data_IF_788142688084
#
_entry.id   IF_788142688084
#
_cell.length_a   1.000
_cell.length_b   1.000
_cell.length_c   1.000
_cell.angle_alpha   90.00
_cell.angle_beta   90.00
_cell.angle_gamma   90.00
#
_symmetry.space_group_name_H-M   'P 1'
#
loop_
_entity.id
_entity.type
_entity.pdbx_description
1 polymer ?
#
# COMPACT_ATOMS: atom_id res chain seq x y z
N UNK A 1 4.73 -20.53 52.08
CA UNK A 1 4.65 -19.57 50.45
C UNK A 1 6.23 -19.45 50.25
N UNK A 2 6.78 -18.49 50.30
CA UNK A 2 8.10 -17.84 50.20
C UNK A 2 9.23 -19.64 50.08
N UNK A 3 8.99 -20.76 49.88
CA UNK A 3 9.42 -21.97 48.95
C UNK A 3 9.16 -22.69 48.04
N UNK A 4 7.82 -22.47 47.95
CA UNK A 4 7.08 -22.81 46.69
C UNK A 4 7.19 -21.84 45.51
N UNK A 5 7.62 -20.56 46.07
CA UNK A 5 7.60 -19.25 45.20
C UNK A 5 8.84 -19.39 44.56
N UNK A 6 9.78 -19.68 44.92
CA UNK A 6 10.97 -19.74 44.68
C UNK A 6 11.46 -20.91 43.60
N UNK A 7 10.27 -22.13 43.84
CA UNK A 7 10.64 -23.00 42.53
C UNK A 7 9.88 -22.76 41.09
N UNK A 8 9.00 -22.10 40.83
CA UNK A 8 8.36 -21.60 40.16
C UNK A 8 9.34 -20.34 39.44
N UNK A 9 10.08 -19.88 39.63
CA UNK A 9 11.16 -18.91 39.11
C UNK A 9 11.93 -19.50 38.50
N UNK A 10 12.50 -20.14 39.28
CA UNK A 10 13.77 -21.02 38.88
C UNK A 10 13.30 -22.16 37.78
N UNK A 11 11.98 -22.15 36.94
CA UNK A 11 11.55 -23.34 36.11
C UNK A 11 11.61 -22.91 34.91
N UNK A 12 11.11 -21.34 35.27
CA UNK A 12 10.61 -20.18 34.16
C UNK A 12 12.40 -19.51 33.49
N UNK A 13 13.02 -19.47 34.77
CA UNK A 13 14.54 -18.94 34.22
C UNK A 13 15.36 -19.86 33.25
N UNK A 14 15.15 -21.77 32.91
CA UNK A 14 15.99 -22.16 32.18
C UNK A 14 15.85 -22.41 31.05
N UNK A 15 14.78 -21.36 30.00
CA UNK A 15 14.63 -21.31 28.95
C UNK A 15 15.19 -19.57 28.85
N UNK A 16 16.42 -19.93 27.57
CA UNK A 16 16.97 -18.60 26.97
C UNK A 16 17.67 -17.54 26.94
N UNK A 17 19.22 -17.62 26.86
CA UNK A 17 20.40 -17.16 25.76
C UNK A 17 20.11 -15.26 26.68
N UNK A 18 21.46 -15.66 27.46
CA UNK A 18 22.30 -14.42 28.20
C UNK A 18 22.04 -12.81 28.14
N UNK A 19 21.50 -11.97 27.15
CA UNK A 19 21.27 -11.17 27.10
C UNK A 19 19.44 -10.52 27.64
N UNK A 20 18.77 -12.26 26.89
CA UNK A 20 17.05 -12.04 27.42
C UNK A 20 17.46 -12.30 28.97
N UNK A 21 18.61 -12.68 29.70
CA UNK A 21 18.71 -12.99 30.95
C UNK A 21 18.67 -12.04 32.11
N UNK A 22 19.45 -10.82 31.53
CA UNK A 22 19.31 -9.67 32.74
C UNK A 22 17.95 -9.08 32.89
N UNK A 23 17.44 -8.92 31.71
CA UNK A 23 15.58 -8.66 31.35
C UNK A 23 14.62 -9.08 32.19
N UNK A 24 14.93 -10.60 31.28
CA UNK A 24 14.20 -11.73 32.33
C UNK A 24 14.01 -11.39 33.72
N UNK A 25 15.43 -11.33 34.06
CA UNK A 25 15.74 -11.40 35.64
C UNK A 25 14.60 -10.24 36.20
N UNK A 26 14.79 -9.29 35.57
CA UNK A 26 14.27 -7.76 36.26
C UNK A 26 12.92 -7.74 36.17
N UNK A 27 12.38 -8.23 35.25
CA UNK A 27 10.80 -9.21 34.99
C UNK A 27 10.13 -9.72 36.09
N UNK A 28 11.27 -10.68 36.50
CA UNK A 28 10.97 -12.05 37.64
C UNK A 28 11.03 -11.48 39.11
N UNK A 29 11.88 -10.06 38.90
CA UNK A 29 12.16 -9.67 40.17
C UNK A 29 11.20 -8.70 40.86
N UNK A 30 10.51 -7.91 39.60
CA UNK A 30 9.36 -6.91 39.35
C UNK A 30 8.11 -7.57 40.03
N UNK A 31 7.86 -9.08 39.80
CA UNK A 31 6.78 -9.80 39.48
C UNK A 31 6.73 -10.82 41.10
N UNK A 32 8.00 -11.13 41.50
CA UNK A 32 8.17 -11.45 42.78
C UNK A 32 7.95 -9.97 43.96
N UNK A 33 8.19 -9.22 43.51
CA UNK A 33 7.89 -7.98 44.49
C UNK A 33 6.75 -7.47 44.58
N UNK A 34 5.50 -7.69 43.20
CA UNK A 34 3.96 -7.82 43.43
C UNK A 34 3.64 -8.73 43.96
N UNK A 35 4.00 -10.38 43.76
CA UNK A 35 3.38 -11.08 44.92
C UNK A 35 3.50 -11.28 46.37
N UNK A 36 4.70 -10.67 46.83
CA UNK A 36 5.13 -10.35 48.14
C UNK A 36 4.73 -9.13 48.88
N UNK A 37 4.16 -8.41 47.87
CA UNK A 37 4.06 -6.87 49.01
C UNK A 37 2.92 -7.24 49.75
N UNK A 38 2.40 -5.82 50.40
CA UNK A 38 1.53 -5.86 51.36
C UNK A 38 0.13 -5.74 50.50
N UNK A 39 -1.44 -5.44 50.79
CA UNK A 39 -2.09 -5.06 49.96
C UNK A 39 -2.07 -3.52 49.91
N UNK A 40 -2.27 -2.69 49.14
CA UNK A 40 -1.59 -1.44 49.17
C UNK A 40 -0.26 -0.50 48.37
N UNK A 41 0.49 -1.62 48.53
CA UNK A 41 1.84 -1.60 47.89
C UNK A 41 2.28 -1.73 46.59
N UNK A 42 1.14 -2.15 45.78
CA UNK A 42 1.56 -2.35 44.79
C UNK A 42 1.19 -1.49 43.53
N UNK A 43 1.08 -0.09 43.77
CA UNK A 43 1.12 0.88 43.07
C UNK A 43 2.12 1.74 43.15
N UNK A 44 3.00 1.58 44.52
CA UNK A 44 3.92 2.07 44.78
C UNK A 44 5.41 1.39 43.76
N UNK A 45 5.45 0.36 44.40
CA UNK A 45 6.29 -0.87 43.21
C UNK A 45 5.87 -0.69 42.01
N UNK A 46 5.13 -0.83 41.35
CA UNK A 46 5.07 -0.55 39.58
C UNK A 46 5.14 1.18 39.15
N UNK A 47 4.95 2.16 40.13
CA UNK A 47 5.48 3.39 39.90
C UNK A 47 7.23 3.42 39.67
N UNK A 48 7.76 2.68 40.74
CA UNK A 48 9.25 2.51 40.56
C UNK A 48 10.07 1.62 40.00
N UNK A 49 8.88 1.29 38.71
CA UNK A 49 9.64 0.28 38.31
C UNK A 49 8.57 0.32 36.65
N UNK A 50 8.03 1.79 36.54
CA UNK A 50 7.23 2.43 35.37
C UNK A 50 7.97 2.04 33.81
N UNK A 51 9.43 1.70 33.86
CA UNK A 51 10.20 1.49 32.52
C UNK A 51 9.80 -0.03 32.30
N UNK A 52 9.31 -0.81 33.27
CA UNK A 52 9.57 -2.44 32.83
C UNK A 52 8.44 -2.51 32.70
N UNK A 53 7.17 -1.62 32.25
CA UNK A 53 6.10 -2.43 31.62
C UNK A 53 5.73 -1.74 30.52
N UNK A 54 5.43 -3.05 29.30
CA UNK A 54 5.90 -3.42 28.48
C UNK A 54 5.51 -4.41 28.40
N UNK A 55 5.14 -4.63 27.01
CA UNK A 55 4.23 -6.34 26.40
C UNK A 55 5.20 -7.51 26.65
N UNK A 56 6.15 -7.62 27.30
CA UNK A 56 7.32 -8.65 27.28
C UNK A 56 6.90 -8.79 28.96
N UNK A 57 6.98 -7.97 29.73
CA UNK A 57 6.42 -7.58 31.47
C UNK A 57 5.12 -8.47 31.22
N UNK A 58 4.01 -8.30 30.11
CA UNK A 58 2.53 -9.37 29.91
C UNK A 58 2.58 -10.53 30.00
N UNK A 59 3.71 -10.45 29.21
CA UNK A 59 4.04 -12.28 28.88
C UNK A 59 4.34 -13.05 29.60
N UNK A 60 5.50 -12.63 30.65
CA UNK A 60 6.19 -12.49 31.95
C UNK A 60 5.29 -13.08 33.10
N UNK A 61 4.18 -11.82 32.91
CA UNK A 61 2.75 -11.95 34.11
C UNK A 61 2.03 -13.58 33.94
N UNK A 62 1.43 -13.49 32.46
CA UNK A 62 1.06 -14.93 32.02
C UNK A 62 1.50 -15.94 32.10
N UNK A 63 2.77 -16.22 31.91
CA UNK A 63 3.70 -17.28 32.62
C UNK A 63 3.41 -17.84 33.79
N UNK A 64 4.13 -17.01 34.23
CA UNK A 64 4.29 -17.10 35.59
C UNK A 64 2.94 -17.64 36.65
N UNK A 65 1.94 -16.51 36.21
CA UNK A 65 0.46 -17.03 36.74
C UNK A 65 0.17 -18.48 35.97
N UNK A 66 0.59 -19.23 35.05
CA UNK A 66 0.13 -20.31 34.51
C UNK A 66 0.88 -21.39 35.48
N UNK A 67 2.48 -21.40 35.73
CA UNK A 67 2.69 -21.92 36.60
C UNK A 67 2.47 -22.07 38.04
N UNK A 68 2.05 -20.90 38.29
CA UNK A 68 1.08 -20.73 39.84
C UNK A 68 -0.11 -21.64 39.97
N UNK A 69 -0.74 -21.55 38.71
CA UNK A 69 -2.37 -22.16 38.76
C UNK A 69 -2.08 -23.46 38.62
N UNK A 70 -0.99 -24.28 37.96
CA UNK A 70 -0.61 -25.98 37.75
C UNK A 70 -0.25 -26.29 39.46
N UNK A 71 0.44 -25.23 40.31
CA UNK A 71 0.80 -25.52 41.47
C UNK A 71 -0.76 -25.80 42.44
N UNK A 72 -1.65 -25.08 42.31
CA UNK A 72 -2.72 -24.68 42.86
C UNK A 72 -2.58 -23.61 44.08
N UNK A 73 -1.92 -22.69 43.36
CA UNK A 73 -1.76 -21.59 44.23
C UNK A 73 -3.01 -20.42 43.05
N UNK A 74 -4.16 -20.46 42.82
CA UNK A 74 -4.60 -19.81 42.42
C UNK A 74 -5.10 -18.25 42.17
N UNK A 75 -4.85 -17.87 43.88
CA UNK A 75 -5.16 -16.23 44.50
C UNK A 75 -3.74 -15.66 43.44
N UNK A 76 -2.86 -15.96 43.33
CA UNK A 76 -1.97 -14.89 43.16
C UNK A 76 -1.41 -15.47 41.36
N UNK A 77 -2.16 -16.20 40.78
CA UNK A 77 -2.53 -16.75 39.42
C UNK A 77 -3.44 -15.68 38.80
N UNK A 78 -4.66 -15.67 39.56
CA UNK A 78 -5.54 -14.94 39.03
C UNK A 78 -5.47 -13.22 39.35
N UNK A 79 -4.34 -13.02 40.34
CA UNK A 79 -4.05 -11.57 40.52
C UNK A 79 -3.07 -11.03 39.57
N UNK A 80 -2.45 -12.07 39.18
CA UNK A 80 -1.40 -11.46 37.83
C UNK A 80 -2.08 -11.43 36.62
N UNK A 81 -2.91 -12.27 36.49
CA UNK A 81 -4.06 -12.16 35.05
C UNK A 81 -4.17 -11.18 35.14
N UNK A 82 -4.77 -10.27 35.96
CA UNK A 82 -5.76 -9.46 36.28
C UNK A 82 -5.05 -7.99 36.18
N UNK A 83 -3.74 -8.40 36.77
CA UNK A 83 -2.72 -7.32 36.66
C UNK A 83 -2.04 -7.20 35.02
N UNK A 84 -1.98 -8.52 34.12
CA UNK A 84 -1.14 -8.44 32.72
C UNK A 84 -2.70 -8.22 32.45
N UNK A 85 -3.76 -8.18 31.94
CA UNK A 85 -4.79 -7.70 31.28
C UNK A 85 -4.97 -6.28 31.45
N UNK A 86 -4.80 -5.36 32.74
CA UNK A 86 -4.49 -4.43 33.02
C UNK A 86 -3.17 -3.48 32.61
N UNK A 87 -2.17 -3.92 32.20
CA UNK A 87 -0.83 -3.52 31.39
C UNK A 87 -1.30 -3.46 30.54
N UNK A 88 -2.18 -4.49 29.79
CA UNK A 88 -2.24 -4.56 28.13
C UNK A 88 -2.85 -3.78 27.51
N UNK A 89 -4.26 -3.28 28.47
CA UNK A 89 -5.31 -2.12 27.98
C UNK A 89 -4.76 -1.10 28.26
N UNK A 90 -3.70 -0.54 29.47
CA UNK A 90 -3.17 0.53 29.49
C UNK A 90 -1.54 0.38 27.89
N UNK A 91 -1.18 -0.13 28.06
CA UNK A 91 -0.42 -0.40 26.64
C UNK A 91 -0.90 -0.02 25.17
N UNK A 92 -2.31 -0.61 25.08
CA UNK A 92 -3.10 -0.08 23.67
C UNK A 92 -3.35 1.02 23.88
N UNK A 93 -4.05 1.74 25.24
CA UNK A 93 -4.36 2.97 25.16
C UNK A 93 -3.34 3.81 24.42
N UNK A 94 -2.07 3.72 25.40
CA UNK A 94 -0.58 4.46 24.94
C UNK A 94 -0.46 4.55 23.32
N UNK A 95 -0.10 3.12 23.07
CA UNK A 95 -0.25 2.83 21.56
C UNK A 95 -1.42 4.11 20.68
N UNK A 96 -2.50 3.86 21.00
CA UNK A 96 -4.08 4.10 20.37
C UNK A 96 -3.65 5.65 20.27
N UNK A 97 -3.09 6.63 21.62
CA UNK A 97 -2.57 7.68 21.68
C UNK A 97 -1.31 8.20 20.98
N UNK A 98 -0.41 7.14 20.92
CA UNK A 98 0.72 7.70 19.99
C UNK A 98 0.20 8.37 18.44
N UNK A 99 -0.33 6.96 17.97
CA UNK A 99 -0.98 6.77 16.61
C UNK A 99 -2.17 8.26 16.25
N UNK A 100 -2.71 8.68 16.99
CA UNK A 100 -3.64 9.72 17.00
C UNK A 100 -2.47 10.94 16.84
N UNK A 101 -2.33 10.94 17.70
CA UNK A 101 -0.96 12.35 17.85
C UNK A 101 -0.10 12.54 16.67
N UNK A 102 0.17 11.66 16.63
CA UNK A 102 1.03 11.27 15.01
C UNK A 102 0.18 11.67 13.39
N UNK A 103 -1.63 10.93 13.63
CA UNK A 103 -1.69 11.26 12.73
C UNK A 103 -2.25 12.98 13.01
N UNK A 104 -2.92 13.52 13.89
CA UNK A 104 -2.74 15.17 13.87
C UNK A 104 -1.71 15.70 13.19
N UNK A 105 -0.57 15.65 13.83
CA UNK A 105 1.32 16.28 13.10
C UNK A 105 1.31 16.06 11.77
N UNK A 106 0.59 14.96 11.28
CA UNK A 106 0.38 14.84 9.88
C UNK A 106 -0.23 16.20 9.33
N UNK A 107 -1.67 15.82 9.71
CA UNK A 107 -2.95 16.42 9.41
C UNK A 107 -2.24 18.19 9.67
N UNK A 108 -1.69 18.87 10.53
CA UNK A 108 -1.08 19.97 11.03
C UNK A 108 -0.49 20.02 9.72
N UNK A 109 0.94 19.75 9.15
CA UNK A 109 2.04 19.66 8.28
C UNK A 109 1.27 20.14 7.11
N UNK A 110 0.14 19.32 6.78
CA UNK A 110 -0.55 19.31 5.02
C UNK A 110 -0.99 20.74 5.43
N UNK A 111 -1.70 21.17 6.40
CA UNK A 111 -2.85 22.12 6.13
C UNK A 111 -1.59 23.59 6.35
N UNK A 112 -0.36 23.41 6.30
CA UNK A 112 1.07 24.30 6.71
C UNK A 112 1.86 24.30 4.99
N UNK A 113 1.35 23.94 4.48
CA UNK A 113 1.76 23.41 2.84
C UNK A 113 1.45 23.80 1.99
N UNK A 114 0.14 24.77 2.11
CA UNK A 114 -0.75 25.87 1.21
C UNK A 114 -1.35 25.11 0.10
N UNK A 115 -1.34 23.57 0.04
CA UNK A 115 -2.29 22.44 -0.71
C UNK A 115 -0.38 22.48 -2.48
N UNK A 116 0.52 22.83 -2.08
CA UNK A 116 1.67 22.16 -2.86
C UNK A 116 1.76 20.79 -2.68
N UNK A 117 1.55 19.78 -3.41
CA UNK A 117 1.95 18.94 -3.86
C UNK A 117 3.54 18.55 -3.45
N UNK A 118 4.13 19.00 -3.87
CA UNK A 118 5.74 18.74 -3.77
C UNK A 118 6.09 18.90 -1.93
N UNK A 119 5.64 20.15 -2.09
CA UNK A 119 5.58 20.63 -0.41
C UNK A 119 5.27 19.73 0.51
N UNK A 120 3.97 19.41 -0.20
CA UNK A 120 3.49 18.04 1.16
C UNK A 120 4.40 16.66 0.98
N UNK A 121 4.77 16.25 0.31
CA UNK A 121 5.62 15.14 0.28
C UNK A 121 6.59 15.59 0.88
N UNK A 122 7.17 16.81 0.83
CA UNK A 122 8.87 16.74 1.66
C UNK A 122 8.48 17.49 2.99
N UNK A 123 7.06 17.52 3.12
CA UNK A 123 6.80 17.42 4.69
C UNK A 123 6.35 16.47 5.45
N UNK A 124 5.59 15.74 4.41
CA UNK A 124 4.77 14.37 5.64
C UNK A 124 5.55 13.22 5.45
N UNK A 125 6.41 12.67 4.35
CA UNK A 125 7.23 11.76 3.92
C UNK A 125 8.33 11.12 5.04
N UNK A 126 9.25 12.76 5.60
CA UNK A 126 10.02 12.52 6.72
C UNK A 126 9.11 11.80 8.04
N UNK A 127 8.03 12.27 8.20
CA UNK A 127 7.31 12.06 9.50
C UNK A 127 6.81 10.15 8.98
N UNK A 128 6.38 10.18 7.76
CA UNK A 128 6.01 8.72 7.69
C UNK A 128 7.10 7.87 7.89
N UNK A 129 8.54 8.31 7.50
CA UNK A 129 9.77 7.46 7.74
C UNK A 129 10.24 7.13 9.26
N UNK A 130 9.90 8.48 10.27
CA UNK A 130 10.53 8.56 11.52
C UNK A 130 9.34 7.52 12.34
N UNK A 131 8.29 7.16 11.77
CA UNK A 131 7.01 6.40 12.56
C UNK A 131 6.67 5.19 11.50
N UNK A 132 7.61 4.85 10.87
CA UNK A 132 6.75 2.85 9.91
C UNK A 132 6.30 2.33 11.06
N UNK A 133 6.79 2.39 12.61
CA UNK A 133 6.25 1.57 13.59
C UNK A 133 4.86 1.36 13.61
N UNK A 134 4.30 2.67 13.41
CA UNK A 134 2.83 3.03 13.00
C UNK A 134 2.24 2.61 12.43
N UNK A 135 2.90 2.66 11.21
CA UNK A 135 1.85 2.72 10.04
C UNK A 135 1.55 0.84 9.88
N UNK A 136 0.50 0.47 10.44
CA UNK A 136 0.07 -0.92 10.30
C UNK A 136 -1.75 -0.84 10.73
N UNK A 137 -1.86 -2.20 10.08
CA UNK A 137 -3.43 -1.96 9.92
C UNK A 137 -4.39 -1.34 10.92
N UNK A 138 -3.85 -1.50 12.56
CA UNK A 138 -4.60 -0.78 13.58
C UNK A 138 -4.79 0.70 13.29
N UNK A 139 -3.88 1.77 12.56
CA UNK A 139 -3.28 2.99 12.06
C UNK A 139 -4.87 3.82 11.44
N UNK A 140 -5.60 2.72 11.04
CA UNK A 140 -6.79 2.69 9.84
C UNK A 140 -8.19 2.72 10.87
N UNK A 141 -8.02 1.93 11.70
CA UNK A 141 -9.21 2.05 12.79
C UNK A 141 -8.76 3.25 13.95
N UNK A 142 -7.14 3.81 14.28
CA UNK A 142 -7.31 4.84 14.54
C UNK A 142 -7.70 6.00 13.99
N UNK A 143 -7.35 6.27 12.85
CA UNK A 143 -7.81 7.46 12.00
C UNK A 143 -9.62 7.08 11.75
N UNK A 144 -10.22 6.29 11.71
CA UNK A 144 -11.74 6.18 11.32
C UNK A 144 -12.58 6.74 12.35
N UNK A 145 -11.58 6.44 14.27
CA UNK A 145 -12.12 6.65 15.22
C UNK A 145 -11.89 7.83 15.84
N UNK A 146 -10.53 8.71 15.26
CA UNK A 146 -10.24 10.27 15.08
C UNK A 146 -11.74 10.81 14.88
N UNK A 147 -11.28 10.32 13.31
CA UNK A 147 -12.85 11.10 12.61
C UNK A 147 -14.12 11.56 13.24
N UNK A 148 -14.65 9.83 14.00
CA UNK A 148 -16.19 9.70 14.44
C UNK A 148 -16.05 10.64 15.68
N UNK A 149 -15.38 10.73 16.44
CA UNK A 149 -15.01 10.76 17.85
C UNK A 149 -14.33 12.58 18.25
N UNK A 150 -13.91 12.92 17.34
CA UNK A 150 -13.01 14.49 17.31
C UNK A 150 -13.97 15.28 16.23
N UNK A 151 -12.77 14.94 15.31
CA UNK A 151 -13.22 16.11 13.89
C UNK A 151 -14.58 15.85 13.26
N UNK A 152 -15.08 15.13 13.20
CA UNK A 152 -16.47 14.93 12.78
C UNK A 152 -17.46 16.14 13.20
N UNK A 153 -17.39 16.16 14.94
CA UNK A 153 -18.15 16.98 15.24
C UNK A 153 -17.68 18.68 15.30
N UNK A 154 -16.25 19.38 14.72
CA UNK A 154 -15.92 20.72 13.68
C UNK A 154 -16.86 21.04 12.68
N UNK A 155 -18.41 21.99 12.92
CA UNK A 155 -18.99 22.02 12.04
C UNK A 155 -18.23 22.78 10.88
N UNK A 156 -17.27 24.11 11.31
CA UNK A 156 -16.71 24.70 10.55
C UNK A 156 -15.76 24.46 9.94
N UNK A 157 -14.82 23.48 10.42
CA UNK A 157 -13.37 22.84 9.86
C UNK A 157 -13.78 21.70 9.31
N UNK A 158 -14.74 21.14 8.76
CA UNK A 158 -14.97 19.79 8.57
C UNK A 158 -14.82 19.60 7.55
N UNK A 159 -15.23 20.70 6.16
CA UNK A 159 -14.53 20.71 5.04
C UNK A 159 -12.46 20.23 4.80
N UNK A 160 -12.13 21.46 5.52
CA UNK A 160 -10.98 21.45 5.48
C UNK A 160 -10.27 20.41 5.93
N UNK A 161 -10.60 19.54 7.22
CA UNK A 161 -10.49 18.31 7.36
C UNK A 161 -10.06 17.35 6.66
N UNK A 162 -11.36 17.17 6.01
CA UNK A 162 -11.76 16.48 5.65
C UNK A 162 -10.76 16.72 3.74
N UNK A 163 -10.31 17.61 3.43
CA UNK A 163 -9.81 17.98 2.33
C UNK A 163 -7.76 17.06 3.19
N UNK A 164 -7.59 17.92 4.18
CA UNK A 164 -6.03 17.22 4.93
C UNK A 164 -6.10 15.50 5.08
N UNK A 165 -7.31 14.70 4.93
CA UNK A 165 -7.06 13.38 5.51
C UNK A 165 -7.36 12.92 3.79
N UNK A 166 -7.72 13.53 3.14
CA UNK A 166 -7.37 13.24 1.43
C UNK A 166 -6.37 13.28 0.69
N UNK A 167 -5.82 14.56 1.18
CA UNK A 167 -3.86 14.49 0.68
C UNK A 167 -3.34 13.21 1.47
N UNK A 168 -3.97 13.50 3.31
CA UNK A 168 -3.00 12.13 3.77
C UNK A 168 -3.30 10.67 3.02
N UNK A 169 -4.53 10.35 2.42
CA UNK A 169 -4.61 9.25 2.02
C UNK A 169 -4.08 9.16 0.62
N UNK A 170 -4.14 9.91 0.01
CA UNK A 170 -3.26 10.12 -1.47
C UNK A 170 -1.75 9.68 -1.14
N UNK A 171 -1.09 10.59 -0.01
CA UNK A 171 0.06 9.92 0.17
C UNK A 171 0.89 9.07 0.81
N UNK A 172 -0.25 8.63 1.55
CA UNK A 172 0.37 7.11 2.17
C UNK A 172 -0.20 6.15 1.23
N UNK A 173 -1.24 5.87 0.39
CA UNK A 173 -0.96 5.19 -0.93
C UNK A 173 0.39 4.91 -2.03
N UNK A 174 0.86 6.46 -1.65
CA UNK A 174 2.16 6.11 -2.44
C UNK A 174 2.96 5.87 -1.78
N UNK A 175 3.42 6.04 -0.46
CA UNK A 175 4.07 5.46 -0.01
C UNK A 175 5.09 4.71 -0.09
N UNK A 176 6.48 4.10 -0.71
CA UNK A 176 7.15 3.15 -1.22
C UNK A 176 7.56 2.28 0.47
N UNK A 177 7.35 3.02 1.72
CA UNK A 177 8.20 2.32 2.77
C UNK A 177 7.45 1.72 3.73
N UNK A 178 7.62 0.75 4.38
CA UNK A 178 6.89 0.26 5.49
C UNK A 178 6.29 -0.66 5.10
N UNK A 179 4.66 -1.36 5.63
CA UNK A 179 3.82 -2.14 4.83
C UNK A 179 3.22 -1.63 3.99
N UNK A 180 3.65 -1.80 2.75
CA UNK A 180 2.59 -1.63 1.63
C UNK A 180 0.84 -1.87 1.70
N UNK A 181 1.00 -3.03 2.45
CA UNK A 181 -0.58 -3.71 2.64
C UNK A 181 -1.41 -2.51 3.23
N UNK A 182 -0.86 -2.88 4.89
CA UNK A 182 -1.36 -1.54 5.64
C UNK A 182 -1.47 0.12 5.23
N UNK A 183 -0.79 0.22 4.41
CA UNK A 183 -0.53 1.75 3.89
C UNK A 183 -2.01 1.89 2.74
N UNK A 184 -1.98 0.86 2.05
CA UNK A 184 -3.45 0.60 1.11
C UNK A 184 -4.49 0.72 2.19
N UNK A 185 -4.43 0.16 3.33
CA UNK A 185 -5.76 -0.18 3.64
C UNK A 185 -6.20 1.37 4.66
N UNK A 186 -4.99 1.68 5.15
CA UNK A 186 -5.36 3.34 5.67
C UNK A 186 -5.39 4.00 4.60
N UNK A 187 -4.93 4.06 3.68
CA UNK A 187 -5.50 5.02 2.32
C UNK A 187 -7.08 4.39 1.99
N UNK A 188 -7.75 3.29 2.27
CA UNK A 188 -9.08 3.05 2.04
C UNK A 188 -9.60 3.77 3.03
N UNK A 189 -9.37 3.39 4.32
CA UNK A 189 -10.20 4.15 5.39
C UNK A 189 -9.90 5.52 5.41
N UNK A 190 -8.86 6.16 5.09
CA UNK A 190 -9.41 7.91 5.04
C UNK A 190 -10.55 8.09 3.34
N UNK A 191 -9.86 7.38 2.60
CA UNK A 191 -10.91 7.48 1.08
C UNK A 191 -12.71 7.87 1.86
N UNK A 192 -12.60 5.78 2.40
CA UNK A 192 -14.30 5.94 3.08
C UNK A 192 -14.80 7.42 3.56
N UNK A 193 -14.12 7.58 4.59
CA UNK A 193 -14.02 8.60 5.90
C UNK A 193 -14.51 10.20 4.89
N UNK A 194 -13.71 9.98 3.89
CA UNK A 194 -13.95 11.53 3.00
C UNK A 194 -15.37 11.44 2.31
N UNK A 195 -15.61 10.09 1.62
CA UNK A 195 -16.92 9.79 0.69
C UNK A 195 -18.01 10.06 1.42
N UNK A 196 -18.05 10.15 2.60
CA UNK A 196 -19.49 10.93 3.68
C UNK A 196 -19.50 11.80 3.73
N UNK A 197 -18.41 13.09 3.57
CA UNK A 197 -18.13 14.19 3.62
C UNK A 197 -18.52 14.60 2.34
N UNK A 198 -17.83 14.54 1.54
CA UNK A 198 -17.47 15.03 -0.22
C UNK A 198 -18.95 13.97 -1.13
N UNK A 199 -20.14 14.44 -0.72
CA UNK A 199 -21.38 13.61 -1.28
C UNK A 199 -21.60 14.11 -3.49
N UNK A 200 -21.93 13.39 -3.63
CA UNK A 200 -22.23 13.54 -4.80
C UNK A 200 -23.18 14.82 -5.37
N UNK A 201 -24.03 14.78 -4.34
CA UNK A 201 -25.32 16.25 -4.22
C UNK A 201 -24.68 17.37 -3.67
N UNK A 202 -23.48 17.57 -3.27
CA UNK A 202 -22.80 18.59 -2.64
C UNK A 202 -21.41 19.16 -3.30
N UNK A 203 -20.63 17.86 -3.37
CA UNK A 203 -19.35 17.83 -3.62
C UNK A 203 -18.88 17.18 -5.40
N UNK A 204 -20.42 17.39 -6.36
CA UNK A 204 -19.67 15.76 -7.00
C UNK A 204 -18.26 15.62 -7.91
N UNK A 205 -17.50 16.95 -7.60
CA UNK A 205 -16.43 17.02 -8.10
C UNK A 205 -15.22 15.65 -7.49
N UNK A 206 -15.29 16.53 -6.26
CA UNK A 206 -14.25 15.82 -5.18
C UNK A 206 -14.67 14.53 -4.73
N UNK A 207 -16.23 14.34 -4.80
CA UNK A 207 -16.44 12.62 -4.62
C UNK A 207 -15.90 11.93 -5.52
N UNK A 208 -16.19 12.44 -6.43
CA UNK A 208 -15.92 11.47 -7.85
C UNK A 208 -14.21 11.43 -8.21
N UNK A 209 -13.47 12.16 -7.26
CA UNK A 209 -12.11 12.27 -7.16
C UNK A 209 -11.73 10.95 -6.15
N UNK A 210 -12.59 11.10 -5.05
CA UNK A 210 -12.17 10.14 -3.83
C UNK A 210 -13.02 8.86 -4.57
N UNK A 211 -14.19 8.71 -5.46
CA UNK A 211 -14.63 7.18 -5.67
C UNK A 211 -13.62 6.52 -7.13
N UNK A 212 -12.72 7.70 -7.58
CA UNK A 212 -11.22 7.08 -8.41
C UNK A 212 -10.36 6.77 -7.38
N UNK A 213 -9.59 7.39 -6.43
CA UNK A 213 -8.99 7.27 -5.67
C UNK A 213 -8.95 5.66 -4.89
N UNK A 214 -10.24 5.45 -4.61
CA UNK A 214 -10.68 4.41 -3.87
C UNK A 214 -11.11 3.16 -4.61
N UNK A 215 -10.96 3.20 -6.03
CA UNK A 215 -10.83 2.48 -7.11
C UNK A 215 -9.69 2.13 -7.97
N UNK A 216 -8.42 2.86 -7.22
CA UNK A 216 -7.24 2.55 -7.68
C UNK A 216 -6.58 1.80 -6.09
N UNK A 217 -7.05 2.58 -5.15
CA UNK A 217 -6.87 1.89 -3.91
C UNK A 217 -6.90 0.60 -4.03
N UNK A 218 -8.05 -0.02 -4.17
CA UNK A 218 -9.27 -1.60 -4.35
C UNK A 218 -8.26 -2.19 -5.22
N UNK A 219 -8.04 -2.13 -6.45
CA UNK A 219 -6.87 -1.91 -7.69
C UNK A 219 -5.64 -2.27 -7.06
N UNK A 220 -5.40 -1.78 -6.31
CA UNK A 220 -4.27 -1.82 -5.95
C UNK A 220 -3.77 -3.05 -4.48
N UNK A 221 -5.19 -3.25 -3.60
CA UNK A 221 -4.89 -3.87 -2.45
C UNK A 221 -4.81 -4.78 -2.53
N UNK A 222 -4.00 -5.71 -1.29
CA UNK A 222 -3.10 -6.68 -1.30
C UNK A 222 -3.86 -7.64 -0.38
N UNK A 223 -4.58 -7.30 1.00
CA UNK A 223 -5.39 -7.86 1.47
C UNK A 223 -6.65 -8.28 0.99
N UNK A 224 -7.13 -9.39 1.63
CA UNK A 224 -8.94 -9.69 0.97
C UNK A 224 -8.89 -10.20 -0.24
N UNK A 225 -9.45 -10.85 -0.81
CA UNK A 225 -10.07 -11.79 -2.32
C UNK A 225 -9.49 -10.60 -3.30
N UNK A 226 -8.58 -11.16 -3.91
CA UNK A 226 -8.15 -10.16 -5.38
C UNK A 226 -8.92 -9.98 -5.92
N UNK A 227 -10.00 -11.07 -6.01
CA UNK A 227 -11.52 -11.14 -7.48
C UNK A 227 -12.06 -10.16 -6.77
N UNK A 228 -12.69 -10.23 -5.37
CA UNK A 228 -13.67 -8.68 -4.56
C UNK A 228 -13.37 -7.74 -4.92
N UNK A 229 -11.76 -7.61 -4.32
CA UNK A 229 -11.19 -6.73 -4.36
C UNK A 229 -11.24 -5.81 -6.42
N UNK A 230 -11.09 -6.27 -7.25
CA UNK A 230 -11.27 -5.74 -8.72
C UNK A 230 -12.67 -5.67 -8.67
N UNK A 231 -13.63 -6.51 -8.19
CA UNK A 231 -14.63 -5.88 -8.64
C UNK A 231 -15.30 -4.65 -8.41
N UNK A 232 -14.36 -4.59 -6.56
CA UNK A 232 -15.21 -2.85 -5.94
C UNK A 232 -14.32 -2.21 -6.76
N UNK A 233 -13.19 -2.14 -7.38
CA UNK A 233 -12.66 -1.25 -8.13
C UNK A 233 -12.90 -0.81 -9.28
N UNK A 234 -14.30 -1.35 -10.07
CA UNK A 234 -14.53 -1.53 -11.03
C UNK A 234 -15.82 -0.93 -10.47
N UNK A 235 -16.52 -1.11 -9.79
CA UNK A 235 -17.79 -0.38 -8.92
C UNK A 235 -17.27 0.84 -8.62
N UNK A 236 -15.88 1.36 -7.76
CA UNK A 236 -15.75 3.06 -7.99
C UNK A 236 -15.56 3.79 -8.93
N UNK A 237 -14.90 2.91 -10.37
CA UNK A 237 -14.70 3.54 -11.24
C UNK A 237 -15.54 4.36 -12.11
N UNK A 238 -17.03 3.48 -12.05
CA UNK A 238 -18.18 3.38 -12.75
C UNK A 238 -18.97 4.37 -12.04
N UNK A 239 -18.65 4.59 -10.45
CA UNK A 239 -19.20 6.15 -9.91
C UNK A 239 -18.67 7.20 -10.08
N UNK A 240 -17.52 7.15 -10.00
CA UNK A 240 -16.59 8.07 -10.80
C UNK A 240 -17.21 8.72 -12.09
N UNK A 241 -17.44 8.21 -12.74
CA UNK A 241 -17.42 8.42 -14.56
C UNK A 241 -19.21 8.88 -14.29
N UNK A 242 -19.67 8.83 -13.18
CA UNK A 242 -21.53 9.25 -13.37
C UNK A 242 -20.93 11.11 -13.22
N UNK A 243 -19.92 11.50 -12.99
CA UNK A 243 -19.87 12.69 -13.11
C UNK A 243 -18.82 13.49 -13.89
N UNK A 244 -17.31 12.53 -13.70
CA UNK A 244 -16.57 12.55 -14.58
C UNK A 244 -17.13 12.20 -15.85
N UNK A 245 -17.22 12.90 -16.58
CA UNK A 245 -17.42 12.64 -18.47
C UNK A 245 -16.58 13.58 -19.58
N UNK A 246 -16.76 12.76 -21.02
CA UNK A 246 -16.05 13.98 -21.87
C UNK A 246 -16.19 14.59 -21.91
N UNK A 247 -16.93 15.69 -21.66
CA UNK A 247 -17.84 17.11 -21.74
C UNK A 247 -16.90 17.84 -20.39
N UNK A 248 -17.08 17.58 -19.36
CA UNK A 248 -17.03 18.58 -18.09
C UNK A 248 -15.43 18.44 -17.35
N UNK A 249 -15.13 17.13 -17.58
CA UNK A 249 -13.91 16.63 -16.85
C UNK A 249 -13.05 15.54 -18.01
N UNK A 250 -12.79 15.87 -18.83
CA UNK A 250 -12.16 14.99 -20.39
C UNK A 250 -11.02 14.13 -20.01
N UNK A 251 -10.29 15.06 -19.18
CA UNK A 251 -8.86 14.77 -18.41
C UNK A 251 -9.03 13.58 -17.35
N UNK A 252 -9.80 14.32 -16.59
CA UNK A 252 -10.08 13.16 -15.30
C UNK A 252 -11.13 11.59 -15.86
N UNK A 253 -11.76 11.86 -16.85
CA UNK A 253 -12.23 10.64 -17.66
C UNK A 253 -11.67 9.99 -18.41
N UNK A 254 -10.48 10.55 -19.16
CA UNK A 254 -9.37 10.01 -19.49
C UNK A 254 -8.65 9.33 -18.40
N UNK A 255 -8.26 9.75 -17.49
CA UNK A 255 -7.69 9.03 -15.87
C UNK A 255 -8.38 7.56 -15.74
N UNK A 256 -9.93 7.57 -15.57
CA UNK A 256 -10.97 7.02 -15.16
C UNK A 256 -10.60 5.59 -15.56
N UNK A 257 -11.06 5.71 -17.28
CA UNK A 257 -11.05 4.87 -18.30
C UNK A 257 -9.71 4.22 -18.26
N UNK A 258 -8.75 4.87 -17.84
CA UNK A 258 -7.34 3.85 -18.09
C UNK A 258 -7.37 3.40 -16.82
N UNK A 259 -8.21 3.61 -15.59
CA UNK A 259 -7.30 2.56 -14.57
C UNK A 259 -8.35 1.79 -14.45
N UNK A 260 -9.93 2.00 -15.28
CA UNK A 260 -10.69 1.07 -15.39
C UNK A 260 -10.25 -0.16 -16.49
N UNK A 261 -9.50 0.42 -17.19
CA UNK A 261 -8.89 -0.43 -18.30
C UNK A 261 -8.17 -1.12 -17.55
N UNK A 262 -6.85 -0.80 -17.08
CA UNK A 262 -5.71 -1.54 -15.95
C UNK A 262 -6.75 -2.61 -15.30
N UNK A 263 -8.04 -2.17 -14.48
CA UNK A 263 -8.53 -3.06 -13.74
C UNK A 263 -9.25 -4.51 -14.40
N UNK A 264 -10.13 -4.03 -15.73
CA UNK A 264 -10.59 -5.43 -16.98
C UNK A 264 -9.62 -6.37 -17.10
N UNK A 265 -7.98 -5.95 -17.11
CA UNK A 265 -6.71 -6.55 -17.95
C UNK A 265 -6.57 -7.62 -16.40
N UNK A 266 -6.92 -7.00 -15.24
CA UNK A 266 -6.17 -7.66 -13.75
C UNK A 266 -7.60 -8.66 -13.35
N UNK A 267 -8.48 -8.34 -14.19
CA UNK A 267 -9.68 -9.24 -13.33
C UNK A 267 -9.54 -10.62 -13.82
N UNK A 268 -10.46 -11.19 -12.66
CA UNK A 268 -10.38 -12.58 -12.50
C UNK A 268 -11.02 -13.22 -12.36
N UNK A 269 -12.29 -12.54 -12.69
CA UNK A 269 -13.75 -13.23 -13.33
C UNK A 269 -14.28 -13.09 -14.87
N UNK A 270 -14.86 -14.11 -15.21
CA UNK A 270 -14.83 -13.99 -16.58
C UNK A 270 -13.98 -14.64 -17.55
N UNK A 271 -14.04 -14.85 -18.79
CA UNK A 271 -12.72 -15.18 -19.44
C UNK A 271 -11.72 -14.08 -19.57
N UNK A 272 -10.75 -14.43 -19.36
CA UNK A 272 -9.25 -13.40 -20.29
C UNK A 272 -9.58 -12.83 -21.30
N UNK A 273 -10.23 -13.30 -22.62
CA UNK A 273 -10.12 -12.75 -23.61
C UNK A 273 -11.31 -11.56 -23.48
N UNK A 274 -12.63 -11.80 -22.80
CA UNK A 274 -13.40 -10.49 -22.68
C UNK A 274 -13.15 -9.76 -22.10
N UNK A 275 -12.10 -10.02 -21.07
CA UNK A 275 -11.77 -9.25 -20.37
C UNK A 275 -10.64 -7.97 -20.36
N UNK A 276 -9.80 -8.76 -21.48
CA UNK A 276 -8.93 -8.11 -22.40
C UNK A 276 -9.76 -6.83 -23.62
N UNK A 277 -11.05 -7.97 -23.87
CA UNK A 277 -11.91 -6.79 -25.05
C UNK A 277 -12.47 -5.14 -24.01
N UNK A 278 -12.82 -5.41 -22.96
CA UNK A 278 -13.32 -4.81 -22.34
C UNK A 278 -12.12 -3.50 -22.00
N UNK A 279 -10.93 -4.19 -21.46
CA UNK A 279 -9.78 -2.84 -21.23
C UNK A 279 -9.27 -2.18 -22.63
N UNK A 280 -9.02 -3.21 -23.64
CA UNK A 280 -9.21 -2.30 -24.87
C UNK A 280 -10.01 -1.81 -25.45
N UNK A 281 -11.56 -1.67 -24.98
CA UNK A 281 -12.46 -0.64 -24.92
C UNK A 281 -12.44 0.47 -24.08
N UNK A 282 -11.85 0.50 -22.81
CA UNK A 282 -12.15 1.72 -21.87
C UNK A 282 -10.62 2.40 -22.28
N UNK A 283 -9.82 1.75 -23.07
CA UNK A 283 -8.64 2.93 -23.13
C UNK A 283 -8.61 3.03 -24.65
N UNK A 284 -9.17 2.79 -25.53
CA UNK A 284 -9.71 3.44 -27.28
C UNK A 284 -10.32 4.27 -27.31
N UNK A 285 -11.19 3.91 -26.26
CA UNK A 285 -12.71 5.50 -25.77
C UNK A 285 -11.45 7.03 -24.56
N UNK A 286 -10.56 6.30 -24.01
CA UNK A 286 -9.68 7.35 -23.55
C UNK A 286 -8.59 7.77 -24.40
N UNK A 287 -8.00 7.30 -25.44
CA UNK A 287 -7.14 7.58 -26.64
C UNK A 287 -8.00 8.46 -27.40
N UNK A 288 -9.43 8.10 -27.85
CA UNK A 288 -10.02 9.52 -28.47
C UNK A 288 -10.48 10.69 -27.81
N UNK A 289 -10.41 10.77 -26.48
CA UNK A 289 -10.64 11.83 -25.98
C UNK A 289 -9.15 12.62 -25.59
N UNK A 290 -7.97 11.81 -25.63
CA UNK A 290 -6.95 12.65 -25.44
C UNK A 290 -6.41 13.05 -26.94
N UNK A 291 -6.59 12.49 -27.61
CA UNK A 291 -6.74 13.17 -29.36
C UNK A 291 -7.33 14.80 -29.10
N UNK A 292 -8.65 14.23 -29.03
CA UNK A 292 -9.49 15.25 -29.19
C UNK A 292 -9.16 16.80 -28.31
N UNK A 293 -8.82 16.60 -27.51
CA UNK A 293 -8.36 17.77 -26.08
C UNK A 293 -6.64 18.24 -25.64
N UNK A 294 -6.20 16.94 -26.52
CA UNK A 294 -4.64 17.82 -26.89
C UNK A 294 -4.17 17.20 -25.52
N UNK A 295 -4.13 16.39 -24.86
CA UNK A 295 -3.53 15.67 -23.54
C UNK A 295 -2.46 14.77 -23.77
N UNK A 296 -1.33 15.37 -24.20
CA UNK A 296 -0.06 14.39 -24.49
C UNK A 296 0.68 13.13 -23.47
N UNK A 297 0.71 13.91 -22.36
CA UNK A 297 0.76 12.93 -21.33
C UNK A 297 -0.07 11.76 -21.38
N UNK A 298 -1.50 12.17 -21.01
CA UNK A 298 -2.44 10.85 -21.17
C UNK A 298 -2.24 10.42 -22.43
N UNK A 299 -2.05 10.43 -23.75
CA UNK A 299 -2.16 10.03 -24.62
C UNK A 299 -1.11 8.74 -24.56
N UNK A 300 0.13 9.46 -23.91
CA UNK A 300 1.11 8.51 -23.97
C UNK A 300 0.70 7.16 -23.43
N UNK A 301 0.76 7.34 -21.89
CA UNK A 301 0.15 6.65 -20.68
C UNK A 301 -1.03 5.46 -21.24
N UNK A 302 -1.72 5.99 -22.06
CA UNK A 302 -2.90 5.11 -22.67
C UNK A 302 -2.29 4.42 -24.00
N UNK A 303 -1.60 5.10 -24.34
CA UNK A 303 -1.23 4.48 -25.52
C UNK A 303 0.15 2.77 -24.93
N UNK A 304 0.81 3.52 -24.01
CA UNK A 304 1.96 2.53 -23.44
C UNK A 304 0.76 0.95 -22.58
N UNK A 305 -0.47 1.54 -22.03
CA UNK A 305 -1.68 0.75 -21.81
C UNK A 305 -1.94 -0.31 -23.10
N UNK A 306 -2.42 0.21 -23.85
CA UNK A 306 -3.22 -0.35 -25.30
C UNK A 306 -1.53 -1.29 -25.71
N UNK A 307 -0.86 -1.04 -25.67
CA UNK A 307 0.10 -1.50 -26.16
C UNK A 307 0.78 -2.99 -25.67
N UNK A 308 0.35 -3.33 -23.95
CA UNK A 308 0.53 -4.20 -22.86
C UNK A 308 -0.65 -5.21 -23.35
N UNK A 309 -2.02 -4.15 -23.61
CA UNK A 309 -3.25 -4.81 -23.68
C UNK A 309 -3.29 -5.74 -24.88
N UNK A 310 -2.81 -4.87 -26.15
CA UNK A 310 -2.87 -5.79 -27.33
C UNK A 310 -2.10 -7.23 -27.62
N UNK A 311 -0.32 -7.10 -27.29
CA UNK A 311 0.39 -7.74 -26.66
C UNK A 311 -0.11 -9.12 -26.13
N UNK A 312 -0.89 -8.79 -25.48
CA UNK A 312 -1.89 -10.05 -24.62
C UNK A 312 -3.48 -10.36 -25.02
N UNK A 313 -3.85 -9.63 -26.12
CA UNK A 313 -5.01 -9.87 -27.11
C UNK A 313 -4.95 -11.30 -27.39
N UNK A 314 -6.15 -12.23 -26.87
CA UNK A 314 -6.21 -13.63 -27.27
C UNK A 314 -7.41 -13.65 -28.87
N UNK A 315 -8.06 -12.77 -29.04
CA UNK A 315 -8.59 -12.75 -29.76
C UNK A 315 -8.23 -11.88 -31.55
N UNK A 316 -8.83 -12.19 -32.51
CA UNK A 316 -8.14 -11.86 -33.56
C UNK A 316 -6.78 -12.23 -34.08
N UNK A 317 -6.05 -11.70 -35.02
CA UNK A 317 -5.34 -12.27 -35.39
C UNK A 317 -3.76 -12.10 -34.65
N UNK A 318 -2.81 -12.72 -34.63
CA UNK A 318 -2.00 -12.74 -33.35
C UNK A 318 -0.73 -11.92 -33.75
N UNK A 319 -0.70 -12.19 -34.99
CA UNK A 319 0.64 -10.70 -35.57
C UNK A 319 -0.19 -9.07 -35.60
N UNK A 320 -1.29 -9.24 -36.33
CA UNK A 320 -2.26 -7.88 -36.45
C UNK A 320 -1.86 -7.34 -34.68
N UNK A 321 -2.26 -8.05 -33.66
CA UNK A 321 -2.36 -7.97 -32.25
C UNK A 321 -0.62 -7.16 -32.07
N UNK A 322 0.29 -8.05 -32.32
CA UNK A 322 1.53 -7.33 -32.11
C UNK A 322 1.91 -6.10 -32.83
N UNK A 323 1.80 -5.83 -33.65
CA UNK A 323 2.06 -5.15 -34.63
C UNK A 323 1.16 -3.82 -33.94
N UNK A 324 0.46 -3.88 -33.64
CA UNK A 324 -0.71 -3.14 -32.58
C UNK A 324 0.01 -2.60 -31.68
N UNK A 325 0.54 -3.79 -30.99
CA UNK A 325 0.97 -3.38 -29.21
C UNK A 325 2.69 -2.76 -29.83
N UNK A 326 3.57 -2.57 -30.80
CA UNK A 326 5.04 -2.14 -31.05
C UNK A 326 4.11 -0.65 -31.60
N UNK A 327 3.08 -0.39 -32.01
CA UNK A 327 2.87 0.69 -32.49
C UNK A 327 2.15 1.79 -31.67
N UNK A 328 1.88 1.24 -30.73
CA UNK A 328 1.27 1.76 -29.72
C UNK A 328 2.33 2.28 -28.22
N UNK A 329 3.58 1.30 -28.14
CA UNK A 329 4.56 1.41 -27.58
C UNK A 329 5.36 2.79 -28.21
N UNK A 330 5.63 2.24 -29.62
CA UNK A 330 6.29 3.20 -30.09
C UNK A 330 6.06 4.85 -30.39
N UNK A 331 4.50 4.60 -30.18
CA UNK A 331 3.61 6.07 -29.62
C UNK A 331 3.96 6.25 -28.59
N UNK A 332 4.16 5.86 -27.49
CA UNK A 332 4.19 6.64 -26.38
C UNK A 332 5.70 7.34 -26.02
N UNK A 333 6.72 6.37 -26.65
CA UNK A 333 8.15 6.63 -26.48
C UNK A 333 8.11 8.38 -27.48
N UNK A 334 7.38 8.73 -28.41
CA UNK A 334 7.01 10.00 -29.01
C UNK A 334 7.04 11.19 -27.34
N UNK A 335 6.36 10.84 -26.58
CA UNK A 335 6.07 11.74 -25.46
C UNK A 335 7.16 11.31 -24.61
N UNK A 336 7.14 10.06 -23.90
CA UNK A 336 8.57 9.60 -22.73
C UNK A 336 10.00 9.77 -23.52
N UNK A 337 10.61 11.00 -22.44
CA UNK A 337 11.71 10.48 -23.47
C UNK A 337 13.27 10.08 -22.02
N UNK A 338 14.26 10.05 -22.20
CA UNK A 338 15.15 9.90 -20.98
C UNK A 338 15.37 10.98 -20.27
N UNK A 339 14.98 12.56 -20.37
CA UNK A 339 15.31 13.38 -20.27
C UNK A 339 13.73 13.99 -19.39
N UNK A 340 12.31 13.63 -19.87
CA UNK A 340 10.95 13.59 -19.32
C UNK A 340 10.19 12.17 -18.76
N UNK A 341 10.11 12.14 -18.08
CA UNK A 341 9.26 10.89 -17.68
C UNK A 341 10.14 9.78 -17.74
N UNK A 342 11.32 9.98 -17.40
CA UNK A 342 12.46 8.92 -17.42
C UNK A 342 11.88 7.05 -17.14
N UNK A 343 11.40 7.33 -15.87
CA UNK A 343 10.88 6.06 -15.54
C UNK A 343 9.60 5.59 -16.78
N UNK A 344 8.30 6.17 -16.86
CA UNK A 344 8.01 5.89 -17.94
C UNK A 344 8.58 5.03 -19.46
N UNK A 345 9.64 6.40 -19.72
CA UNK A 345 10.10 5.64 -21.10
C UNK A 345 11.16 4.53 -20.65
N UNK A 346 11.73 4.31 -19.81
CA UNK A 346 12.55 3.20 -19.48
C UNK A 346 11.14 1.70 -19.26
N UNK A 347 9.81 1.83 -18.62
CA UNK A 347 9.25 1.08 -18.62
C UNK A 347 8.53 0.62 -20.16
N UNK A 348 8.46 1.59 -20.78
CA UNK A 348 8.08 1.47 -22.17
C UNK A 348 8.77 0.81 -23.08
N UNK A 349 10.25 1.41 -23.07
CA UNK A 349 11.33 0.11 -24.02
C UNK A 349 11.46 -1.19 -23.21
N UNK A 350 11.61 -1.09 -21.84
CA UNK A 350 11.24 -2.81 -21.68
C UNK A 350 9.51 -3.71 -22.35
N UNK A 351 8.80 -3.27 -22.51
CA UNK A 351 7.20 -3.59 -22.66
C UNK A 351 7.74 -3.80 -24.42
N UNK A 352 8.35 -2.85 -25.05
CA UNK A 352 8.79 -2.67 -26.68
C UNK A 352 9.88 -3.80 -26.91
N UNK A 353 10.74 -4.44 -25.59
CA UNK A 353 11.15 -5.23 -25.55
C UNK A 353 10.83 -6.95 -25.70
N UNK A 354 9.72 -6.98 -25.29
CA UNK A 354 8.83 -7.58 -24.64
C UNK A 354 8.15 -8.08 -26.26
N UNK A 355 7.27 -7.08 -26.69
CA UNK A 355 6.57 -6.96 -27.89
C UNK A 355 7.78 -7.53 -29.27
N UNK A 356 9.11 -7.37 -29.35
CA UNK A 356 9.76 -7.29 -30.32
C UNK A 356 10.39 -9.04 -29.97
N UNK A 357 10.28 -9.57 -28.98
CA UNK A 357 10.47 -10.97 -28.70
C UNK A 357 9.47 -11.83 -29.13
N UNK A 358 7.82 -11.26 -29.23
CA UNK A 358 7.18 -11.80 -29.48
C UNK A 358 6.38 -11.52 -30.85
N UNK A 359 7.14 -10.89 -31.22
CA UNK A 359 6.71 -10.55 -32.94
C UNK A 359 7.23 -11.36 -33.90
N UNK A 360 6.29 -11.67 -34.85
CA UNK A 360 6.00 -13.10 -35.45
C UNK A 360 6.53 -12.23 -37.04
N UNK A 361 6.37 -11.15 -37.52
CA UNK A 361 6.23 -10.68 -38.68
C UNK A 361 8.03 -9.83 -39.20
N UNK A 362 8.44 -9.91 -39.76
CA UNK A 362 10.05 -9.48 -40.35
C UNK A 362 10.74 -10.26 -39.97
N UNK A 363 11.88 -10.28 -40.00
CA UNK A 363 13.41 -11.16 -39.69
C UNK A 363 13.61 -11.23 -38.68
N UNK A 364 13.32 -12.80 -37.89
CA UNK A 364 13.42 -13.29 -36.12
C UNK A 364 14.81 -12.49 -35.64
N UNK A 365 15.86 -12.51 -36.56
CA UNK A 365 17.25 -11.61 -35.95
C UNK A 365 17.02 -10.63 -35.79
N UNK A 366 16.33 -9.44 -36.79
CA UNK A 366 16.60 -7.99 -36.31
C UNK A 366 15.34 -8.12 -34.96
N UNK A 367 14.45 -8.55 -35.13
CA UNK A 367 13.27 -8.93 -33.74
C UNK A 367 14.47 -8.72 -32.86
N UNK A 368 14.79 -10.05 -32.57
CA UNK A 368 15.80 -10.03 -31.22
C UNK A 368 16.20 -8.93 -30.89
N UNK A 369 17.40 -8.14 -31.86
CA UNK A 369 18.35 -7.46 -31.92
C UNK A 369 17.23 -5.62 -31.56
N UNK A 370 16.28 -5.65 -31.87
CA UNK A 370 15.23 -4.95 -31.15
C UNK A 370 15.00 -4.59 -30.09
N UNK A 371 14.99 -6.39 -29.15
CA UNK A 371 14.61 -6.36 -28.04
C UNK A 371 15.91 -6.43 -27.53
N UNK A 372 16.70 -6.74 -27.92
CA UNK A 372 17.90 -6.50 -26.83
C UNK A 372 18.62 -5.19 -26.45
N UNK A 373 18.26 -4.30 -28.04
CA UNK A 373 18.41 -2.85 -27.39
C UNK A 373 17.46 -2.01 -26.53
N UNK A 374 16.36 -2.30 -26.62
CA UNK A 374 14.97 -1.75 -25.76
C UNK A 374 15.18 -2.46 -24.41
N UNK A 375 15.32 -3.80 -23.94
CA UNK A 375 16.33 -3.96 -22.99
C UNK A 375 16.97 -3.30 -22.49
N UNK A 376 18.52 -3.21 -22.97
CA UNK A 376 19.56 -2.49 -22.48
C UNK A 376 19.49 -1.04 -21.70
N UNK A 377 18.49 -0.57 -22.83
CA UNK A 377 17.85 1.21 -22.71
C UNK A 377 17.27 0.82 -21.56
N UNK A 378 16.39 0.08 -21.53
CA UNK A 378 15.68 0.58 -20.33
C UNK A 378 16.19 -0.53 -18.55
N UNK A 379 16.99 -0.91 -18.54
CA UNK A 379 17.97 -1.20 -17.75
C UNK A 379 18.84 -0.40 -17.33
N UNK A 380 19.45 0.20 -18.05
CA UNK A 380 20.17 1.54 -17.41
C UNK A 380 19.43 2.53 -16.82
N UNK A 381 18.37 2.87 -16.47
CA UNK A 381 17.37 3.46 -15.66
C UNK A 381 17.23 2.89 -14.25
N UNK A 382 16.66 1.22 -14.63
CA UNK A 382 16.44 0.53 -13.12
C UNK A 382 17.58 0.29 -12.65
N UNK A 383 18.81 0.51 -13.27
CA UNK A 383 20.17 -0.42 -12.33
C UNK A 383 20.61 1.05 -11.15
N UNK A 384 20.41 2.14 -12.11
CA UNK A 384 20.77 3.29 -11.27
C UNK A 384 19.69 3.81 -9.72
N UNK A 385 18.80 2.63 -10.05
CA UNK A 385 17.48 2.68 -8.73
C UNK A 385 17.92 1.79 -7.80
N UNK A 386 18.02 1.91 -6.88
CA UNK A 386 18.09 0.90 -5.61
C UNK A 386 16.23 1.43 -4.96
N UNK A 387 15.83 0.86 -5.75
CA UNK A 387 14.04 0.99 -5.20
C UNK A 387 13.52 2.72 -5.34
N UNK A 388 12.63 3.63 -6.22
CA UNK A 388 11.30 2.85 -5.72
C UNK A 388 10.37 3.00 -7.05
N UNK A 389 9.66 2.17 -6.92
CA UNK A 389 8.36 1.22 -8.33
C UNK A 389 7.89 2.61 -8.53
N UNK A 390 8.02 3.09 -10.24
CA UNK A 390 6.95 3.72 -10.96
C UNK A 390 5.54 3.01 -11.12
N UNK A 391 4.58 4.28 -10.89
CA UNK A 391 2.99 3.96 -10.30
C UNK A 391 2.49 3.47 -11.97
N UNK A 392 1.42 2.80 -12.12
CA UNK A 392 0.35 2.31 -12.97
C UNK A 392 0.87 0.94 -13.78
N UNK A 393 0.12 0.18 -13.50
CA UNK A 393 -0.29 -1.23 -13.62
C UNK A 393 0.83 -2.05 -12.07
N UNK A 394 -0.04 -2.87 -11.65
CA UNK A 394 0.06 -3.32 -10.30
C UNK A 394 0.39 -4.59 -10.01
N UNK A 395 1.43 -5.16 -9.90
CA UNK A 395 1.71 -6.48 -8.93
C UNK A 395 1.20 -8.12 -9.55
N UNK A 396 0.76 -7.96 -10.74
CA UNK A 396 0.86 -9.55 -11.77
C UNK A 396 1.93 -9.58 -12.31
N UNK A 397 2.50 -8.42 -13.32
CA UNK A 397 3.16 -8.53 -14.69
C UNK A 397 4.38 -8.18 -14.15
N UNK A 398 4.67 -7.06 -12.82
CA UNK A 398 5.53 -6.75 -12.11
C UNK A 398 6.11 -8.16 -11.23
N UNK A 399 5.57 -9.28 -10.98
CA UNK A 399 6.28 -10.48 -9.72
C UNK A 399 7.07 -11.93 -10.81
N UNK A 400 6.76 -11.13 -12.49
CA UNK A 400 8.28 -11.81 -13.13
C UNK A 400 9.37 -10.60 -13.27
N UNK A 401 9.71 -10.43 -11.57
CA UNK A 401 10.83 -10.00 -11.38
C UNK A 401 11.48 -9.01 -12.15
N UNK A 402 11.32 -7.26 -12.00
CA UNK A 402 12.46 -6.43 -12.43
C UNK A 402 13.89 -6.54 -11.36
N UNK A 403 14.54 -8.00 -11.53
CA UNK A 403 15.60 -7.61 -10.98
C UNK A 403 16.96 -7.58 -12.17
N UNK A 404 17.75 -6.93 -11.93
CA UNK A 404 18.78 -6.85 -13.11
C UNK A 404 19.21 -8.24 -13.59
N UNK A 405 18.92 -9.24 -12.81
CA UNK A 405 19.11 -10.75 -13.50
C UNK A 405 17.82 -11.22 -14.27
N UNK A 406 16.69 -10.40 -14.41
CA UNK A 406 15.64 -10.81 -15.18
C UNK A 406 15.43 -10.09 -16.54
N UNK A 407 15.77 -9.02 -16.33
CA UNK A 407 16.26 -8.28 -17.76
C UNK A 407 17.93 -8.88 -18.29
N UNK A 408 18.72 -9.03 -17.61
CA UNK A 408 20.14 -10.08 -17.97
C UNK A 408 19.22 -11.54 -18.61
N UNK A 409 18.21 -11.77 -17.91
CA UNK A 409 17.92 -13.18 -18.66
C UNK A 409 17.16 -13.22 -19.91
N UNK A 410 16.04 -11.86 -20.08
CA UNK A 410 15.56 -12.17 -20.85
C UNK A 410 16.35 -11.74 -22.28
N UNK A 411 17.44 -10.54 -22.15
CA UNK A 411 18.81 -10.35 -22.85
C UNK A 411 19.16 -11.78 -23.36
N UNK A 412 19.79 -12.53 -22.12
CA UNK A 412 20.30 -13.83 -22.16
C UNK A 412 19.10 -14.82 -22.82
N UNK A 413 18.07 -14.80 -22.55
CA UNK A 413 17.05 -15.79 -23.86
C UNK A 413 16.90 -15.25 -25.17
N UNK A 414 17.19 -13.93 -25.50
CA UNK A 414 17.54 -13.52 -26.77
C UNK A 414 18.35 -14.05 -27.58
N UNK A 415 19.44 -13.35 -26.90
CA UNK A 415 20.61 -14.48 -27.20
C UNK A 415 21.32 -15.76 -27.21
N UNK A 416 20.00 -16.70 -26.48
CA UNK A 416 20.53 -18.22 -26.99
C UNK A 416 18.82 -19.17 -27.50
N UNK A 417 18.57 -18.74 -28.98
CA UNK A 417 16.97 -19.13 -29.34
C UNK A 417 17.42 -20.95 -29.71
N UNK A 418 17.73 -21.70 -28.47
CA UNK A 418 17.57 -23.36 -28.75
C UNK A 418 16.85 -23.69 -28.02
N UNK A 419 15.48 -24.00 -28.35
CA UNK A 419 15.04 -25.56 -28.16
C UNK A 419 13.40 -25.13 -28.79
#
# INVERSE_FOLDING_TARGET
>A
MAEQFKGVLNQVADTENNQRDNQSSSYLKLIEALLNCSSGEEQEILNANSNLIDAELVVQMEQVAASLAEQGNWDNANFLKSLAVQFDEQLESIITIRKRNFLLDILIEISESNNHKTREKELVYPLLVANLDKLDESLADVLCRLWTDDLSKRQEQRHDLAAGILNFSNLIQEFPLGDKAANLDISIAGYKIIANVFTRDVSAKEWATVQNSLGVAYSDRIHGDRQQNLEIALSYFRAALQVRNRKSFPADWVMTQNNMGAAFYQRLKDSRANNIERAIVCLEAALQVCVEEGLSEQWAMVQDNLGTVYGERIKGDRAENLEKALAAHKAALQVYTPEEFRDNWARTQYHLGVAYTEQIRGEPEQNLDMAIAAYETASQVFTLVREPKPRFFNSRCYTKTYSSKSITAGARAAHNPRD
#
